data_IF_789709964702
#
_entry.id   IF_789709964702
#
_cell.length_a   1.000
_cell.length_b   1.000
_cell.length_c   1.000
_cell.angle_alpha   90.00
_cell.angle_beta   90.00
_cell.angle_gamma   90.00
#
_symmetry.space_group_name_H-M   'P 1'
#
loop_
_entity.id
_entity.type
_entity.pdbx_description
1 polymer ?
#
# COMPACT_ATOMS: atom_id res chain seq x y z
N UNK A 1 -14.05 22.99 -34.79
CA UNK A 1 -13.69 24.06 -35.52
C UNK A 1 -12.28 23.78 -35.24
N UNK A 2 -10.95 23.46 -36.13
CA UNK A 2 -9.99 23.74 -35.80
C UNK A 2 -9.21 24.75 -35.97
N UNK A 3 -8.43 25.02 -35.40
CA UNK A 3 -7.39 26.09 -35.03
C UNK A 3 -5.56 25.50 -35.03
N UNK A 4 -5.14 25.89 -36.28
CA UNK A 4 -3.47 25.56 -36.16
C UNK A 4 -2.47 26.41 -35.56
N UNK A 5 -1.56 26.28 -35.04
CA UNK A 5 -0.77 27.07 -34.29
C UNK A 5 0.90 26.12 -34.66
N UNK A 6 1.24 27.35 -35.37
CA UNK A 6 2.54 26.76 -35.53
C UNK A 6 3.51 28.16 -34.33
N UNK A 7 4.66 27.74 -34.15
CA UNK A 7 5.96 28.09 -33.50
C UNK A 7 7.32 27.80 -33.79
N UNK A 8 8.17 29.02 -34.42
CA UNK A 8 9.54 28.90 -34.89
C UNK A 8 9.94 29.23 -33.02
N UNK A 9 10.96 28.39 -32.98
CA UNK A 9 12.05 28.34 -31.65
C UNK A 9 11.82 28.46 -30.21
N UNK A 10 11.35 27.91 -29.80
CA UNK A 10 11.19 28.13 -28.11
C UNK A 10 12.85 27.86 -27.55
N UNK A 11 13.11 28.56 -26.50
CA UNK A 11 14.02 28.41 -25.49
C UNK A 11 13.27 28.32 -24.85
N UNK A 12 12.95 27.10 -23.65
CA UNK A 12 12.84 26.89 -22.85
C UNK A 12 12.33 27.59 -21.65
N UNK A 13 11.33 27.79 -21.24
CA UNK A 13 10.92 28.59 -20.12
C UNK A 13 11.45 27.83 -18.81
N UNK A 14 11.98 28.52 -17.77
CA UNK A 14 12.61 28.43 -16.44
C UNK A 14 10.95 27.54 -15.90
N UNK A 15 11.00 26.58 -15.24
CA UNK A 15 9.56 26.07 -14.70
C UNK A 15 10.24 26.58 -13.03
N UNK A 16 8.98 27.05 -12.00
CA UNK A 16 9.49 27.16 -10.92
C UNK A 16 8.10 26.60 -10.44
N UNK A 17 8.03 25.60 -9.21
CA UNK A 17 7.53 25.05 -8.58
C UNK A 17 7.31 25.53 -7.28
N UNK A 18 6.34 26.23 -6.97
CA UNK A 18 6.04 26.34 -5.99
C UNK A 18 5.21 26.17 -5.63
N UNK A 19 4.21 25.12 -4.48
CA UNK A 19 3.45 24.29 -4.71
C UNK A 19 2.03 25.85 -4.69
N UNK A 20 0.96 24.97 -5.25
CA UNK A 20 -0.38 25.89 -5.79
C UNK A 20 -0.35 27.05 -7.04
N UNK A 21 0.48 27.33 -7.79
CA UNK A 21 0.78 27.62 -8.86
C UNK A 21 1.16 27.59 -10.41
N UNK A 22 0.66 27.57 -11.16
CA UNK A 22 1.31 27.41 -12.48
C UNK A 22 1.39 28.89 -13.08
N UNK A 23 2.57 29.56 -13.18
CA UNK A 23 3.09 31.07 -13.73
C UNK A 23 3.35 30.66 -14.93
N UNK A 24 2.29 31.17 -16.18
CA UNK A 24 2.85 30.84 -17.34
C UNK A 24 3.23 32.82 -17.47
N UNK A 25 4.64 32.93 -17.96
CA UNK A 25 4.75 34.48 -18.22
C UNK A 25 4.52 34.46 -19.33
N UNK A 26 3.89 35.96 -20.33
CA UNK A 26 3.79 36.51 -21.60
C UNK A 26 4.07 37.75 -21.03
N UNK A 27 5.35 38.20 -21.84
CA UNK A 27 5.97 39.70 -22.22
C UNK A 27 4.40 40.35 -22.94
N UNK A 28 4.11 41.34 -21.66
CA UNK A 28 2.80 42.39 -22.22
C UNK A 28 1.31 41.91 -22.82
N UNK A 29 0.90 42.03 -21.52
CA UNK A 29 -0.33 42.24 -21.54
C UNK A 29 -1.60 41.15 -20.85
N UNK A 30 -2.16 41.88 -19.34
CA UNK A 30 -2.29 40.55 -18.19
C UNK A 30 -3.63 40.37 -18.74
N UNK A 31 -3.89 38.94 -18.69
CA UNK A 31 -5.66 38.35 -19.17
C UNK A 31 -5.06 37.11 -18.05
N UNK A 32 -6.29 37.21 -17.02
CA UNK A 32 -6.29 36.23 -15.72
C UNK A 32 -7.11 35.53 -16.08
N UNK A 33 -6.93 33.99 -16.35
CA UNK A 33 -7.89 33.11 -16.37
C UNK A 33 -7.76 32.21 -15.07
N UNK A 34 -9.02 31.70 -14.34
CA UNK A 34 -8.61 31.36 -13.08
C UNK A 34 -9.17 30.16 -13.28
N UNK A 35 -8.59 28.90 -13.35
CA UNK A 35 -8.88 27.59 -13.59
C UNK A 35 -8.45 27.00 -11.88
N UNK A 36 -9.39 27.39 -11.23
CA UNK A 36 -9.47 26.90 -9.68
C UNK A 36 -9.68 25.28 -10.22
N UNK A 37 -8.72 24.57 -10.69
CA UNK A 37 -8.61 22.55 -10.52
C UNK A 37 -8.37 22.16 -8.87
N UNK A 38 -9.18 21.72 -7.92
CA UNK A 38 -8.55 21.06 -7.31
C UNK A 38 -8.01 19.98 -7.54
N UNK A 39 -6.71 20.03 -7.60
CA UNK A 39 -5.72 18.91 -7.24
C UNK A 39 -6.06 18.09 -6.25
N UNK A 40 -6.67 16.92 -6.23
CA UNK A 40 -7.00 16.34 -5.33
C UNK A 40 -5.88 14.92 -5.79
N UNK A 41 -4.94 15.46 -4.75
CA UNK A 41 -3.57 14.67 -5.11
C UNK A 41 -3.65 13.70 -3.50
N UNK A 42 -3.14 12.32 -3.51
CA UNK A 42 -3.31 11.48 -2.16
C UNK A 42 -1.77 12.30 -1.38
N UNK A 43 -2.16 12.48 -0.09
CA UNK A 43 -1.18 12.88 0.83
C UNK A 43 -0.60 11.84 1.64
N UNK A 44 0.44 12.08 2.77
CA UNK A 44 1.21 11.35 3.54
C UNK A 44 0.27 11.08 4.15
N UNK A 45 -0.41 11.99 5.26
CA UNK A 45 -1.64 11.48 6.43
C UNK A 45 -2.93 10.65 5.82
N UNK A 46 -2.74 10.46 4.78
CA UNK A 46 -4.09 9.45 4.03
C UNK A 46 -3.74 8.72 3.98
N UNK A 47 -1.95 7.93 4.28
CA UNK A 47 -1.90 6.91 4.65
C UNK A 47 -1.74 6.24 5.82
N UNK A 48 -2.41 5.31 6.48
CA UNK A 48 -2.29 4.93 7.75
C UNK A 48 -2.30 3.64 7.90
N UNK A 49 -2.05 2.91 9.40
CA UNK A 49 -1.85 1.82 9.63
C UNK A 49 -2.79 1.32 10.66
N UNK A 50 -3.55 -0.04 10.45
CA UNK A 50 -4.52 -0.30 11.22
C UNK A 50 -4.02 -2.16 11.69
N UNK A 51 -4.54 -2.08 12.93
CA UNK A 51 -4.13 -3.50 13.51
C UNK A 51 -5.37 -4.23 12.75
N UNK A 52 -4.68 -6.08 12.77
CA UNK A 52 -5.55 -7.08 12.67
C UNK A 52 -6.45 -7.23 13.88
N UNK A 53 -7.83 -7.66 13.50
CA UNK A 53 -8.88 -8.51 14.28
C UNK A 53 -8.51 -8.61 15.45
N UNK A 54 -7.84 -9.71 15.64
CA UNK A 54 -6.95 -9.95 16.51
C UNK A 54 -5.55 -9.64 17.06
N UNK A 55 -5.02 -9.22 18.04
CA UNK A 55 -3.85 -9.02 18.42
C UNK A 55 -3.65 -9.74 19.35
N UNK A 56 -2.72 -10.82 19.41
CA UNK A 56 -1.95 -12.10 20.86
C UNK A 56 -0.50 -12.18 20.06
N UNK A 57 -0.13 -13.05 21.06
CA UNK A 57 1.10 -13.95 20.38
C UNK A 57 0.40 -15.70 20.59
N UNK A 58 -0.84 -15.91 20.36
CA UNK A 58 -1.04 -17.38 20.06
C UNK A 58 -1.39 -17.26 18.34
N UNK A 59 -1.58 -18.71 18.15
CA UNK A 59 -1.63 -19.41 17.05
C UNK A 59 -2.86 -18.30 16.06
N UNK A 60 -4.01 -17.77 16.88
CA UNK A 60 -4.85 -16.70 16.34
C UNK A 60 -4.70 -15.42 16.01
N UNK A 61 -3.61 -14.95 16.67
CA UNK A 61 -2.97 -13.54 15.64
C UNK A 61 -2.98 -13.51 14.53
N UNK A 62 -3.52 -11.77 14.17
CA UNK A 62 -4.43 -11.66 12.94
C UNK A 62 -5.55 -11.81 12.46
N UNK A 63 -6.07 -12.13 11.59
CA UNK A 63 -7.08 -12.23 10.75
C UNK A 63 -7.51 -10.93 9.98
N UNK A 64 -8.82 -10.29 9.80
CA UNK A 64 -9.07 -9.01 9.07
C UNK A 64 -8.93 -7.89 9.69
N UNK A 65 -8.95 -6.97 9.31
CA UNK A 65 -9.03 -5.48 9.45
C UNK A 65 -10.15 -5.32 10.48
N UNK A 66 -8.63 -4.74 11.73
CA UNK A 66 -9.79 -3.84 12.38
C UNK A 66 -10.18 -2.30 12.19
N UNK A 67 -10.78 -1.65 13.49
CA UNK A 67 -10.96 0.00 13.19
C UNK A 67 -9.54 0.33 13.95
N UNK A 68 -8.62 -0.18 14.89
CA UNK A 68 -7.72 -0.01 15.38
C UNK A 68 -6.80 0.86 14.58
N UNK A 69 -6.38 2.14 14.51
CA UNK A 69 -5.48 2.74 13.86
C UNK A 69 -4.29 2.81 14.41
N UNK A 70 -3.25 2.32 14.01
CA UNK A 70 -1.71 2.74 14.66
C UNK A 70 -1.02 3.90 14.23
N UNK A 71 -1.48 4.98 15.15
CA UNK A 71 -0.85 6.03 15.29
C UNK A 71 0.15 6.35 15.31
N UNK A 72 1.25 6.97 14.47
CA UNK A 72 2.63 7.02 14.91
C UNK A 72 2.95 7.52 15.67
N UNK A 73 4.32 7.63 15.94
CA UNK A 73 5.26 8.26 17.19
C UNK A 73 4.44 7.89 18.72
N UNK A 74 3.94 6.40 18.79
CA UNK A 74 3.62 5.68 20.27
C UNK A 74 4.32 4.56 20.54
N UNK A 75 5.15 4.57 21.10
CA UNK A 75 6.11 3.73 22.25
C UNK A 75 4.89 2.56 22.09
N UNK A 76 5.18 1.47 21.69
CA UNK A 76 4.80 -0.12 21.94
C UNK A 76 2.87 -0.17 21.37
N UNK A 77 3.34 1.01 20.20
CA UNK A 77 2.16 0.76 19.32
C UNK A 77 1.96 -0.60 18.52
N UNK A 78 2.90 -1.23 18.02
CA UNK A 78 2.67 -2.88 17.70
C UNK A 78 3.26 -3.38 18.59
N UNK A 79 4.13 -3.53 18.79
CA UNK A 79 5.02 -4.48 19.47
C UNK A 79 5.13 -4.29 20.94
N UNK A 80 4.78 -4.58 21.88
CA UNK A 80 4.96 -4.59 23.27
C UNK A 80 6.39 -4.61 23.96
N UNK A 81 6.62 -4.28 24.90
CA UNK A 81 7.70 -4.31 25.90
C UNK A 81 8.15 -5.58 25.93
N UNK A 82 9.73 -6.16 25.67
CA UNK A 82 10.26 -7.18 25.98
C UNK A 82 11.07 -7.02 26.75
N UNK A 83 10.63 -8.36 27.86
CA UNK A 83 11.11 -8.41 29.00
C UNK A 83 13.09 -9.08 28.80
N UNK A 84 13.95 -8.83 29.91
CA UNK A 84 15.05 -9.29 30.32
C UNK A 84 15.16 -10.75 29.36
N UNK A 85 13.77 -11.97 30.28
CA UNK A 85 14.37 -13.17 30.53
C UNK A 85 13.75 -13.23 29.10
N UNK A 86 12.81 -12.65 28.50
CA UNK A 86 12.21 -13.31 26.84
C UNK A 86 13.41 -12.59 25.61
N UNK A 87 14.54 -11.43 25.95
CA UNK A 87 15.65 -11.57 25.56
C UNK A 87 16.67 -12.20 25.62
N UNK A 88 16.55 -12.79 26.95
CA UNK A 88 17.82 -14.08 27.03
C UNK A 88 17.24 -15.25 26.35
N UNK A 89 16.28 -15.64 26.25
CA UNK A 89 15.65 -17.01 25.76
C UNK A 89 15.57 -16.82 24.55
N UNK A 90 15.53 -15.47 23.48
CA UNK A 90 15.25 -15.29 22.26
C UNK A 90 13.47 -15.14 21.86
N UNK A 91 13.24 -14.31 21.33
CA UNK A 91 11.75 -14.46 20.82
C UNK A 91 11.55 -13.77 19.60
N UNK A 92 10.81 -14.53 19.47
CA UNK A 92 9.80 -14.55 17.57
C UNK A 92 8.67 -13.85 18.20
N UNK A 93 8.00 -12.85 17.47
CA UNK A 93 6.25 -12.65 17.85
C UNK A 93 6.33 -11.60 16.37
N UNK A 94 5.42 -12.27 16.21
CA UNK A 94 4.46 -11.94 15.03
C UNK A 94 2.83 -11.06 14.92
N UNK A 95 3.21 -10.25 14.52
CA UNK A 95 2.22 -8.92 14.31
C UNK A 95 1.59 -8.55 13.05
N UNK A 96 0.25 -8.98 12.78
CA UNK A 96 -0.61 -8.05 11.06
C UNK A 96 -1.21 -6.64 11.69
N UNK A 97 -0.29 -6.48 10.34
CA UNK A 97 -1.10 -4.59 10.58
C UNK A 97 -1.49 -4.82 9.10
N UNK A 98 -1.99 -3.97 8.11
CA UNK A 98 -3.05 -3.12 7.07
C UNK A 98 -2.06 -1.70 6.92
N UNK A 99 -1.73 -1.94 5.75
CA UNK A 99 -1.87 -0.28 5.18
C UNK A 99 -3.10 0.09 4.36
N UNK A 100 -3.73 1.28 4.84
CA UNK A 100 -5.17 1.68 4.22
C UNK A 100 -4.67 2.95 3.41
N UNK A 101 -5.10 3.14 2.17
CA UNK A 101 -5.20 4.91 1.79
C UNK A 101 -6.22 5.27 2.33
N UNK A 102 -6.54 6.25 3.14
CA UNK A 102 -7.95 7.12 3.58
C UNK A 102 -8.02 8.15 3.25
N UNK A 103 -8.18 8.17 1.49
CA UNK A 103 -8.27 9.44 0.44
C UNK A 103 -10.29 9.31 0.34
N UNK A 104 -10.45 10.66 0.88
CA UNK A 104 -12.20 10.74 0.88
C UNK A 104 -12.37 11.04 -0.38
N UNK A 105 -11.99 11.57 -1.17
CA UNK A 105 -11.95 11.64 -2.99
C UNK A 105 -11.99 10.28 -3.62
N UNK A 106 -11.76 9.38 -3.12
CA UNK A 106 -10.95 8.24 -4.00
C UNK A 106 -10.17 8.06 -5.14
N UNK A 107 -8.99 8.81 -4.86
CA UNK A 107 -8.35 9.02 -5.32
C UNK A 107 -7.27 7.98 -5.81
N UNK A 108 -6.03 7.30 -6.57
CA UNK A 108 -5.63 6.14 -7.07
C UNK A 108 -4.36 6.44 -6.41
N UNK A 109 -3.68 5.34 -5.54
CA UNK A 109 -2.32 5.31 -5.41
C UNK A 109 -1.60 4.21 -6.54
N UNK A 110 -0.41 5.52 -6.74
CA UNK A 110 0.65 4.49 -7.59
C UNK A 110 1.78 4.07 -6.67
N UNK A 111 2.28 3.09 -7.35
CA UNK A 111 3.65 2.07 -6.86
C UNK A 111 3.91 2.45 -5.33
N UNK A 112 2.75 1.96 -4.51
CA UNK A 112 3.16 2.00 -3.21
C UNK A 112 4.51 1.10 -2.78
N UNK A 113 4.99 1.46 -1.48
CA UNK A 113 6.56 0.94 -1.18
C UNK A 113 6.67 0.74 0.44
N UNK A 114 6.62 -0.31 0.81
CA UNK A 114 6.94 -0.91 2.08
C UNK A 114 8.57 -1.33 2.24
N UNK A 115 9.02 -0.75 3.20
CA UNK A 115 10.85 -1.17 3.42
C UNK A 115 10.85 -0.53 4.76
N UNK A 116 12.20 -0.60 5.41
CA UNK A 116 12.24 -0.12 6.72
C UNK A 116 13.60 0.93 6.22
N UNK A 117 13.30 2.21 6.69
CA UNK A 117 13.96 3.31 7.13
C UNK A 117 15.46 3.35 7.80
N UNK A 118 15.62 2.64 8.95
CA UNK A 118 16.67 2.59 10.04
C UNK A 118 16.35 0.83 10.56
N UNK A 119 17.33 1.15 11.51
CA UNK A 119 17.04 -0.71 12.73
C UNK A 119 16.52 -0.05 13.96
N UNK A 120 15.95 -0.93 14.48
CA UNK A 120 16.00 -0.71 16.26
C UNK A 120 17.08 -0.61 17.38
N UNK A 121 16.65 0.67 18.29
CA UNK A 121 17.77 1.00 18.83
C UNK A 121 17.87 -0.19 19.83
N UNK A 122 17.74 -1.19 19.63
CA UNK A 122 17.87 -2.35 21.01
C UNK A 122 18.06 -3.50 19.26
N UNK A 123 18.89 -3.33 18.71
CA UNK A 123 19.47 -4.29 17.67
C UNK A 123 18.31 -5.51 17.60
N UNK A 124 17.34 -5.10 17.78
CA UNK A 124 16.16 -6.29 17.54
C UNK A 124 16.04 -6.35 16.11
N UNK A 125 15.98 -7.56 15.63
CA UNK A 125 15.51 -7.93 14.00
C UNK A 125 13.98 -7.90 13.91
N UNK A 126 13.68 -6.58 12.45
CA UNK A 126 12.04 -6.82 12.45
C UNK A 126 12.32 -7.15 10.72
N UNK A 127 11.71 -8.35 10.71
CA UNK A 127 11.10 -8.88 9.21
C UNK A 127 9.41 -8.04 8.79
N UNK A 128 9.34 -8.61 7.54
CA UNK A 128 7.96 -8.30 7.03
C UNK A 128 7.62 -9.46 5.90
N UNK A 129 6.55 -9.72 5.83
CA UNK A 129 6.11 -10.88 4.28
C UNK A 129 4.79 -10.28 4.46
N UNK A 130 4.24 -11.04 3.06
CA UNK A 130 3.53 -10.57 2.69
C UNK A 130 2.00 -11.64 3.18
N UNK A 131 1.18 -11.34 4.07
CA UNK A 131 0.40 -12.37 3.80
C UNK A 131 -1.27 -11.89 3.54
N UNK A 132 -2.31 -12.72 3.74
CA UNK A 132 -3.69 -12.82 3.18
C UNK A 132 -4.38 -11.92 3.83
N UNK A 133 -6.03 -11.73 3.99
CA UNK A 133 -6.81 -10.86 4.09
C UNK A 133 -7.26 -11.80 5.93
N UNK A 134 -7.39 -12.61 5.21
CA UNK A 134 -7.88 -13.38 7.15
C UNK A 134 -7.03 -14.26 7.39
N UNK A 135 -5.15 -14.28 6.79
CA UNK A 135 -4.35 -14.92 7.25
C UNK A 135 -4.20 -14.50 8.73
N UNK A 136 -3.80 -16.23 9.97
CA UNK A 136 -3.40 -15.92 11.30
C UNK A 136 -2.37 -16.11 10.78
N UNK A 137 -1.51 -16.20 12.44
CA UNK A 137 -0.06 -16.66 12.82
C UNK A 137 -0.25 -18.05 12.49
N UNK A 138 -1.42 -18.91 12.68
CA UNK A 138 -1.34 -20.22 12.24
C UNK A 138 -1.37 -20.44 11.22
N UNK A 139 -1.12 -19.37 10.24
CA UNK A 139 -1.48 -20.14 8.35
C UNK A 139 0.14 -19.52 7.82
N UNK A 140 1.00 -19.62 8.90
CA UNK A 140 2.52 -19.39 8.84
C UNK A 140 3.24 -20.62 8.37
N UNK A 141 3.96 -20.96 7.10
CA UNK A 141 4.41 -22.26 7.01
C UNK A 141 5.86 -22.20 7.18
N UNK A 142 6.50 -20.71 7.07
CA UNK A 142 7.79 -20.75 6.86
C UNK A 142 8.46 -20.78 5.93
N UNK A 143 7.81 -20.44 4.57
CA UNK A 143 8.26 -20.52 3.26
C UNK A 143 7.83 -18.83 2.69
N UNK A 144 6.79 -17.99 3.50
CA UNK A 144 6.97 -17.05 3.09
C UNK A 144 8.07 -15.97 2.53
N UNK A 145 8.05 -15.13 1.44
CA UNK A 145 9.51 -13.85 0.98
C UNK A 145 9.45 -13.26 2.50
N UNK A 146 10.92 -13.29 2.65
CA UNK A 146 10.91 -12.01 4.03
C UNK A 146 11.63 -10.99 2.91
N UNK A 147 10.93 -9.97 3.77
CA UNK A 147 11.69 -8.71 3.65
C UNK A 147 12.25 -7.86 4.78
N UNK A 148 13.65 -7.06 4.87
CA UNK A 148 13.76 -6.88 6.30
C UNK A 148 15.21 -5.65 5.18
N UNK A 149 15.84 -5.47 6.45
CA UNK A 149 17.24 -4.75 6.13
C UNK A 149 18.56 -4.62 6.57
N UNK A 150 19.37 -4.41 5.76
CA UNK A 150 20.76 -4.56 6.64
C UNK A 150 21.31 -3.50 6.32
N UNK A 151 23.07 -3.28 7.44
CA UNK A 151 23.66 -2.64 7.05
C UNK A 151 24.66 -2.05 5.46
N UNK A 152 25.18 -1.21 5.62
CA UNK A 152 26.05 -0.99 4.43
C UNK A 152 27.21 -1.62 4.86
N UNK A 153 28.06 -2.27 4.09
CA UNK A 153 29.40 -3.05 4.68
C UNK A 153 30.72 -1.87 4.85
N UNK A 154 30.85 -0.74 3.68
CA UNK A 154 31.73 -0.31 3.56
C UNK A 154 31.02 1.40 3.24
N UNK A 155 32.15 2.04 2.89
CA UNK A 155 31.47 3.56 2.65
C UNK A 155 31.61 3.31 1.37
N UNK A 156 30.69 3.62 0.21
CA UNK A 156 30.14 3.92 -1.17
C UNK A 156 30.14 5.28 -1.74
N UNK A 157 30.49 5.28 -2.90
CA UNK A 157 30.79 6.64 -3.95
C UNK A 157 29.99 6.70 -4.63
N UNK A 158 29.51 8.32 -4.97
CA UNK A 158 28.64 7.95 -6.46
C UNK A 158 29.53 7.51 -7.58
N UNK A 159 28.46 7.06 -8.54
CA UNK A 159 28.59 5.93 -9.07
C UNK A 159 29.17 4.65 -9.30
N UNK A 160 28.85 3.94 -8.34
CA UNK A 160 29.22 2.43 -8.05
C UNK A 160 27.68 1.73 -8.45
N UNK A 161 27.75 0.63 -8.98
CA UNK A 161 26.90 -0.26 -8.97
C UNK A 161 26.80 -1.52 -8.54
N UNK A 162 27.62 -1.70 -7.96
CA UNK A 162 28.06 -3.00 -6.71
C UNK A 162 28.44 -2.54 -5.29
N UNK A 163 27.55 -2.73 -4.07
CA UNK A 163 27.84 -2.59 -2.79
C UNK A 163 27.15 -3.60 -1.94
N UNK A 164 27.42 -3.92 -0.60
CA UNK A 164 27.51 -5.11 0.01
C UNK A 164 26.38 -4.56 1.29
N UNK A 165 25.43 -5.78 1.19
CA UNK A 165 24.32 -4.95 2.81
C UNK A 165 25.01 -6.48 3.53
N UNK A 166 25.10 -5.96 4.88
CA UNK A 166 25.51 -7.32 5.82
C UNK A 166 24.13 -6.79 6.64
N UNK A 167 23.71 -8.29 6.74
CA UNK A 167 22.72 -9.08 7.54
C UNK A 167 23.38 -9.49 8.65
N UNK A 168 21.90 -8.95 9.51
CA UNK A 168 22.20 -9.56 11.01
C UNK A 168 22.74 -10.60 11.37
N UNK A 169 22.65 -11.95 10.86
CA UNK A 169 23.11 -13.42 10.89
C UNK A 169 23.25 -14.01 9.41
N UNK A 170 23.55 -15.30 8.96
CA UNK A 170 23.65 -15.90 7.75
C UNK A 170 22.21 -16.62 7.77
N UNK A 171 21.71 -16.79 8.44
CA UNK A 171 20.25 -17.52 8.41
C UNK A 171 18.85 -16.54 8.20
N UNK A 172 19.39 -15.41 7.97
CA UNK A 172 18.57 -14.21 7.52
C UNK A 172 18.56 -14.18 5.92
N UNK A 173 16.89 -14.44 5.03
CA UNK A 173 17.52 -14.11 4.02
C UNK A 173 15.95 -13.65 3.59
N UNK A 174 16.42 -11.88 3.20
CA UNK A 174 15.75 -11.16 2.53
C UNK A 174 15.82 -10.37 1.33
N UNK A 175 16.45 -10.80 1.00
CA UNK A 175 17.08 -10.49 -0.42
C UNK A 175 16.49 -11.85 -1.83
N UNK A 176 16.02 -12.19 -2.72
CA UNK A 176 16.36 -13.09 -3.99
C UNK A 176 17.08 -13.30 -4.34
N UNK A 177 17.68 -13.53 -5.44
CA UNK A 177 19.13 -13.76 -6.61
C UNK A 177 18.36 -12.77 -7.13
N UNK A 178 17.29 -12.23 -7.71
CA UNK A 178 17.31 -11.62 -8.34
C UNK A 178 15.97 -10.71 -8.50
N UNK A 179 15.56 -9.56 -9.18
CA UNK A 179 14.04 -8.89 -8.63
C UNK A 179 13.90 -8.44 -8.01
N UNK A 180 14.82 -8.07 -6.83
CA UNK A 180 14.69 -7.23 -6.06
C UNK A 180 14.52 -6.09 -6.59
N UNK A 181 13.36 -5.08 -5.31
CA UNK A 181 13.38 -3.61 -4.91
C UNK A 181 14.06 -3.67 -3.80
N UNK A 182 15.23 -2.31 -3.58
CA UNK A 182 15.81 -1.88 -2.70
C UNK A 182 15.77 -0.71 -2.63
N UNK A 183 15.71 -0.60 -1.25
CA UNK A 183 16.02 1.18 -1.15
C UNK A 183 16.90 1.30 0.37
N UNK A 184 17.75 2.59 -0.26
CA UNK A 184 19.10 2.71 0.54
C UNK A 184 18.80 4.36 1.27
N UNK A 185 19.45 4.50 2.38
CA UNK A 185 19.15 5.79 2.74
C UNK A 185 20.39 5.58 3.97
N UNK A 186 21.04 7.04 4.30
CA UNK A 186 21.45 7.57 5.02
C UNK A 186 20.62 8.38 6.49
N UNK A 187 19.71 8.74 5.95
CA UNK A 187 18.57 9.17 6.66
C UNK A 187 18.19 10.68 6.06
N UNK A 188 19.34 11.24 5.61
CA UNK A 188 19.19 12.57 4.90
C UNK A 188 19.13 12.32 3.12
N UNK A 189 20.22 11.46 2.59
CA UNK A 189 20.00 10.86 1.28
C UNK A 189 18.99 9.73 0.71
N UNK A 190 18.28 9.44 -0.15
CA UNK A 190 17.24 8.06 -0.31
C UNK A 190 17.38 7.76 -2.09
N UNK A 191 17.57 6.77 -2.11
CA UNK A 191 17.39 6.17 -3.43
C UNK A 191 16.51 4.85 -3.47
N UNK A 192 16.00 4.64 -4.86
CA UNK A 192 15.18 3.18 -5.31
C UNK A 192 15.98 2.78 -6.41
N UNK A 193 15.77 1.06 -5.86
CA UNK A 193 16.50 0.81 -6.91
C UNK A 193 15.26 -1.23 -7.50
N UNK A 194 15.07 -0.55 -8.59
CA UNK A 194 14.24 -2.21 -9.00
C UNK A 194 15.36 -3.32 -9.64
N UNK A 195 14.73 -3.89 -9.38
CA UNK A 195 15.52 -5.62 -10.38
C UNK A 195 17.17 -5.77 -9.94
N UNK A 196 17.13 -4.90 -8.91
CA UNK A 196 18.24 -5.51 -8.89
C UNK A 196 18.82 -7.24 -7.99
N UNK A 197 20.16 -7.60 -8.82
CA UNK A 197 20.53 -8.74 -8.36
C UNK A 197 21.02 -8.58 -7.10
N UNK A 198 20.59 -10.14 -6.46
CA UNK A 198 21.99 -10.50 -4.82
C UNK A 198 22.62 -11.37 -4.64
N UNK A 199 23.42 -11.68 -4.30
CA UNK A 199 24.68 -12.69 -4.25
C UNK A 199 24.66 -12.68 -2.97
N UNK A 200 24.53 -13.91 -1.89
CA UNK A 200 24.79 -14.10 -0.54
C UNK A 200 26.19 -14.78 -0.37
N UNK A 201 26.73 -14.51 0.66
CA UNK A 201 27.65 -15.79 1.23
C UNK A 201 27.83 -15.29 2.41
N UNK A 202 27.36 -16.64 3.62
CA UNK A 202 27.11 -15.70 5.04
C UNK A 202 26.29 -14.92 5.27
N UNK A 203 26.69 -13.82 6.13
CA UNK A 203 25.37 -12.79 6.30
C UNK A 203 25.80 -11.36 4.95
N UNK A 204 26.57 -11.58 4.48
CA UNK A 204 26.95 -10.60 3.45
C UNK A 204 26.55 -11.01 1.90
N UNK A 205 25.60 -9.96 1.39
CA UNK A 205 24.37 -9.38 0.46
C UNK A 205 25.26 -8.72 -0.54
N UNK A 206 26.26 -8.91 -1.34
CA UNK A 206 26.13 -8.49 -2.65
C UNK A 206 25.23 -8.24 -3.50
N UNK A 207 24.82 -6.57 -3.43
CA UNK A 207 23.56 -6.23 -4.48
C UNK A 207 24.23 -5.36 -5.50
N UNK A 208 24.26 -5.58 -6.59
CA UNK A 208 24.23 -5.45 -7.86
C UNK A 208 23.20 -4.61 -8.63
N UNK A 209 23.09 -3.44 -8.95
CA UNK A 209 22.12 -2.52 -9.51
C UNK A 209 21.96 -3.06 -11.17
N UNK A 210 21.32 -3.20 -12.15
CA UNK A 210 20.54 -3.32 -13.36
C UNK A 210 21.66 -2.05 -14.04
N UNK A 211 21.89 -3.06 -15.57
CA UNK A 211 22.91 -1.94 -16.31
C UNK A 211 22.62 -0.55 -16.78
N UNK A 212 23.00 0.41 -16.30
CA UNK A 212 22.74 1.20 -16.68
C UNK A 212 22.53 2.92 -15.03
N UNK A 213 22.13 1.75 -14.32
CA UNK A 213 22.17 2.67 -12.81
C UNK A 213 23.69 2.21 -12.39
N UNK A 214 23.47 3.97 -10.99
CA UNK A 214 25.09 3.68 -10.11
C UNK A 214 23.79 4.73 -9.25
N UNK A 215 24.81 4.59 -8.02
CA UNK A 215 24.36 5.31 -6.79
C UNK A 215 25.10 6.59 -7.46
N UNK A 216 23.38 7.60 -7.28
CA UNK A 216 23.54 8.73 -7.08
C UNK A 216 24.32 9.60 -6.24
N UNK A 217 24.35 9.50 -4.53
CA UNK A 217 24.90 9.88 -3.57
C UNK A 217 25.97 8.93 -3.10
N UNK A 218 26.65 9.78 -2.21
CA UNK A 218 27.77 8.83 -1.00
C UNK A 218 27.25 8.64 -0.29
N UNK A 219 27.40 7.39 0.08
CA UNK A 219 26.97 6.74 1.19
C UNK A 219 28.06 6.57 2.45
N UNK A 220 28.07 6.80 3.68
CA UNK A 220 29.13 6.16 4.81
C UNK A 220 28.07 5.24 5.34
N UNK A 221 29.02 4.12 5.47
CA UNK A 221 28.82 2.88 6.12
C UNK A 221 28.00 2.68 7.58
N UNK A 222 28.29 3.60 8.43
CA UNK A 222 28.39 3.66 9.59
C UNK A 222 26.59 4.36 9.80
N UNK A 223 25.91 5.08 8.89
CA UNK A 223 24.53 5.51 8.81
C UNK A 223 23.70 5.17 7.81
N UNK A 224 24.83 4.47 7.08
CA UNK A 224 23.71 3.48 5.82
C UNK A 224 22.96 2.29 6.23
N UNK A 225 21.52 2.45 5.71
CA UNK A 225 20.29 1.47 5.62
C UNK A 225 20.30 1.17 4.52
N UNK A 226 20.23 -0.24 3.86
CA UNK A 226 19.66 -0.81 2.79
C UNK A 226 18.62 -1.86 3.32
N UNK A 227 17.52 -1.63 2.48
CA UNK A 227 16.11 -2.40 2.56
C UNK A 227 15.14 -3.04 1.56
N UNK A 228 15.67 -4.51 1.71
CA UNK A 228 14.20 -4.82 0.49
C UNK A 228 12.84 -4.24 0.68
N UNK A 229 12.19 -3.91 -0.39
CA UNK A 229 11.02 -3.19 -1.05
C UNK A 229 10.18 -4.46 -0.93
N UNK A 230 8.82 -3.96 -0.62
CA UNK A 230 7.82 -4.85 -1.09
C UNK A 230 7.63 -3.49 -2.30
N UNK A 231 7.51 -4.23 -3.41
CA UNK A 231 7.58 -3.11 -4.05
C UNK A 231 6.25 -3.43 -5.29
N UNK A 232 4.73 -3.05 -4.83
CA UNK A 232 3.98 -2.72 -5.74
C UNK A 232 3.37 -2.22 -7.01
N UNK A 233 4.19 -3.12 -7.44
CA UNK A 233 3.93 -2.73 -9.00
C UNK A 233 2.06 -2.79 -9.31
N UNK A 234 1.51 -1.91 -8.72
CA UNK A 234 0.24 -1.40 -9.59
C UNK A 234 0.57 -0.11 -10.37
N UNK A 235 -0.04 -0.32 -11.50
CA UNK A 235 -0.13 0.67 -12.21
C UNK A 235 -1.71 1.65 -11.09
N UNK A 236 -2.51 0.94 -10.61
CA UNK A 236 -3.33 1.94 -10.01
C UNK A 236 -3.57 1.03 -8.75
N UNK A 237 -3.94 1.93 -7.61
CA UNK A 237 -4.29 1.08 -6.70
C UNK A 237 -5.94 1.77 -6.28
N UNK A 238 -6.91 0.50 -6.37
CA UNK A 238 -8.24 1.22 -5.54
C UNK A 238 -8.70 0.06 -5.40
N UNK A 239 -10.03 0.07 -4.63
CA UNK A 239 -10.55 -0.77 -3.95
C UNK A 239 -11.47 -1.69 -5.72
N UNK A 240 -11.13 -3.09 -5.41
CA UNK A 240 -11.15 -3.82 -6.45
C UNK A 240 -12.62 -4.90 -5.78
N UNK A 241 -13.30 -5.52 -6.92
CA UNK A 241 -14.10 -6.78 -6.63
C UNK A 241 -13.37 -8.14 -7.43
N UNK A 242 -13.88 -9.47 -6.72
CA UNK A 242 -13.46 -10.40 -6.94
C UNK A 242 -14.04 -10.86 -8.16
N UNK A 243 -15.22 -11.14 -7.70
CA UNK A 243 -16.55 -11.63 -8.62
C UNK A 243 -17.55 -11.58 -7.98
N UNK A 244 -19.22 -11.43 -9.07
CA UNK A 244 -20.13 -11.22 -8.95
C UNK A 244 -21.09 -12.35 -9.27
N UNK A 245 -21.22 -13.58 -8.43
CA UNK A 245 -22.38 -14.61 -8.87
C UNK A 245 -23.73 -14.36 -8.66
N UNK A 246 -24.81 -14.69 -9.85
CA UNK A 246 -26.23 -14.95 -9.50
C UNK A 246 -26.56 -16.06 -9.28
N UNK A 247 -27.45 -15.99 -8.79
CA UNK A 247 -28.62 -17.51 -8.47
C UNK A 247 -29.32 -17.44 -9.40
N UNK A 248 -30.41 -16.19 -10.15
CA UNK A 248 -31.13 -15.49 -10.50
C UNK A 248 -31.23 -16.94 -12.00
N UNK A 249 -32.15 -16.90 -12.68
CA UNK A 249 -32.39 -17.83 -13.63
C UNK A 249 -32.66 -16.77 -15.09
N UNK A 250 -33.48 -15.31 -14.43
CA UNK A 250 -33.78 -14.22 -15.12
C UNK A 250 -32.88 -13.15 -15.16
N UNK A 251 -32.77 -12.75 -13.78
CA UNK A 251 -31.64 -11.54 -13.31
C UNK A 251 -30.45 -11.79 -13.73
N UNK A 252 -29.81 -10.02 -13.67
CA UNK A 252 -28.26 -9.87 -14.61
C UNK A 252 -28.18 -9.01 -13.46
N UNK A 253 -26.57 -8.61 -13.22
CA UNK A 253 -26.19 -7.28 -12.74
C UNK A 253 -25.04 -7.58 -13.66
N UNK A 254 -25.00 -6.20 -14.52
CA UNK A 254 -23.45 -6.42 -15.79
C UNK A 254 -22.89 -5.03 -14.89
N UNK A 255 -21.44 -5.95 -14.50
CA UNK A 255 -20.59 -5.50 -13.92
C UNK A 255 -19.42 -4.72 -14.82
N UNK A 256 -19.59 -4.98 -16.02
CA UNK A 256 -18.68 -4.49 -17.18
C UNK A 256 -19.59 -3.09 -17.63
N UNK A 257 -20.58 -2.67 -17.77
CA UNK A 257 -21.24 -1.29 -18.03
C UNK A 257 -21.55 -0.85 -16.71
N UNK A 258 -21.48 -1.11 -15.82
CA UNK A 258 -21.80 -0.68 -14.34
C UNK A 258 -21.01 -1.19 -13.65
N UNK A 259 -19.72 -0.96 -13.15
CA UNK A 259 -18.93 -1.97 -12.52
C UNK A 259 -19.16 -1.23 -10.79
N UNK A 260 -18.58 -2.34 -9.84
CA UNK A 260 -19.34 -1.82 -8.64
C UNK A 260 -18.44 -1.21 -7.95
N UNK A 261 -18.44 -0.42 -7.24
CA UNK A 261 -17.46 1.03 -6.85
C UNK A 261 -16.97 1.09 -5.60
N UNK A 262 -16.38 0.83 -5.52
CA UNK A 262 -15.27 0.70 -3.67
C UNK A 262 -15.14 2.20 -3.52
N UNK A 263 -14.90 2.28 -1.95
CA UNK A 263 -14.53 3.48 -1.01
C UNK A 263 -13.15 3.19 -0.67
N UNK A 264 -12.38 4.14 -1.12
CA UNK A 264 -10.82 4.20 -0.13
C UNK A 264 -11.34 4.05 1.36
N UNK A 265 -12.38 4.95 1.88
CA UNK A 265 -12.26 4.61 3.31
C UNK A 265 -13.28 3.36 3.64
N UNK A 266 -14.26 3.25 2.98
CA UNK A 266 -15.37 2.33 3.64
C UNK A 266 -15.32 1.12 3.03
N UNK A 267 -15.11 0.79 1.91
CA UNK A 267 -14.87 -1.12 1.64
C UNK A 267 -13.82 -1.63 2.63
N UNK A 268 -14.06 -2.85 2.80
CA UNK A 268 -13.71 -4.18 3.48
C UNK A 268 -13.79 -5.16 2.81
N UNK A 269 -12.75 -6.07 3.18
CA UNK A 269 -12.66 -7.88 2.69
C UNK A 269 -14.25 -8.49 3.33
N UNK A 270 -15.51 -8.55 2.20
CA UNK A 270 -16.46 -9.27 2.89
C UNK A 270 -16.99 -9.79 1.64
N UNK A 271 -18.12 -10.71 2.00
CA UNK A 271 -19.02 -11.01 1.03
C UNK A 271 -20.21 -10.70 1.38
N UNK A 272 -20.82 -9.62 0.60
CA UNK A 272 -21.97 -9.26 0.45
C UNK A 272 -23.26 -10.37 -0.80
N UNK A 273 -24.33 -10.65 0.35
CA UNK A 273 -25.43 -11.29 -0.30
C UNK A 273 -26.77 -10.39 -0.27
N UNK A 274 -26.96 -10.06 -1.80
CA UNK A 274 -28.34 -9.58 -1.93
C UNK A 274 -29.35 -10.42 -2.12
N UNK A 275 -30.34 -10.55 -1.12
CA UNK A 275 -31.93 -11.27 -1.54
C UNK A 275 -32.71 -10.64 -1.69
N UNK A 276 -33.40 -10.55 -3.10
CA UNK A 276 -34.41 -10.07 -3.33
C UNK A 276 -35.35 -10.62 -2.67
N UNK A 277 -36.44 -9.72 -2.59
CA UNK A 277 -37.73 -9.67 -1.48
C UNK A 277 -39.18 -9.23 -2.22
N UNK A 278 -38.81 -8.92 -3.50
CA UNK A 278 -40.17 -8.79 -4.84
C UNK A 278 -38.97 -8.66 -6.15
N UNK A 279 -39.40 -8.20 -7.35
CA UNK A 279 -38.93 -8.36 -8.15
C UNK A 279 -38.01 -7.13 -8.47
N UNK A 280 -38.12 -5.85 -7.81
CA UNK A 280 -37.81 -5.13 -8.00
C UNK A 280 -36.98 -4.64 -6.03
N UNK A 281 -37.04 -5.38 -5.31
CA UNK A 281 -36.97 -4.43 -3.87
C UNK A 281 -35.61 -6.36 -3.46
N UNK A 282 -34.69 -5.73 -2.80
CA UNK A 282 -33.76 -6.87 -2.13
C UNK A 282 -33.17 -6.29 -0.49
N UNK A 283 -32.96 -6.92 0.02
CA UNK A 283 -32.15 -6.72 1.25
C UNK A 283 -30.38 -7.39 0.98
N UNK A 284 -29.69 -6.85 1.86
CA UNK A 284 -27.77 -6.49 1.54
C UNK A 284 -27.72 -7.54 2.92
N UNK A 285 -26.92 -8.08 2.86
CA UNK A 285 -26.47 -9.27 4.27
C UNK A 285 -24.81 -9.30 3.70
N UNK A 286 -23.79 -8.96 4.62
CA UNK A 286 -22.26 -9.36 5.00
C UNK A 286 -22.22 -10.61 5.60
N UNK A 287 -21.35 -11.23 5.17
CA UNK A 287 -21.13 -12.69 5.86
C UNK A 287 -20.84 -12.25 7.20
N UNK A 288 -20.22 -11.34 7.74
CA UNK A 288 -20.07 -11.44 9.05
C UNK A 288 -20.26 -9.88 9.38
N UNK A 289 -20.76 -8.94 8.83
CA UNK A 289 -21.14 -7.71 9.41
C UNK A 289 -22.77 -7.42 9.21
N UNK A 290 -23.09 -8.99 9.05
CA UNK A 290 -24.81 -9.01 9.16
C UNK A 290 -25.74 -7.93 8.07
N UNK A 291 -26.48 -7.76 8.50
CA UNK A 291 -27.70 -7.07 7.91
C UNK A 291 -26.79 -5.22 7.25
N UNK A 292 -27.28 -4.66 6.23
CA UNK A 292 -26.29 -3.22 6.20
C UNK A 292 -27.35 -2.52 5.15
N UNK A 293 -28.51 -3.21 4.61
CA UNK A 293 -29.87 -2.54 4.49
C UNK A 293 -30.37 -3.41 3.35
N UNK A 294 -31.31 -2.40 3.06
CA UNK A 294 -31.97 -2.57 1.93
C UNK A 294 -32.01 -2.05 0.46
N UNK A 295 -32.50 -2.31 -0.98
CA UNK A 295 -31.71 -1.67 -1.82
C UNK A 295 -33.33 -1.79 -2.70
N UNK A 296 -32.90 -1.10 -4.09
CA UNK A 296 -33.76 -1.60 -4.96
C UNK A 296 -33.52 -1.34 -6.34
N UNK A 297 -34.19 -2.05 -7.73
CA UNK A 297 -32.83 -1.97 -9.01
C UNK A 297 -33.17 -0.97 -9.12
N UNK A 298 -33.93 0.31 -9.32
CA UNK A 298 -34.45 1.51 -9.72
C UNK A 298 -33.73 2.50 -9.34
N UNK A 299 -33.32 2.76 -7.91
CA UNK A 299 -32.23 3.63 -7.53
C UNK A 299 -30.37 2.85 -7.41
N UNK A 300 -29.72 3.83 -7.11
CA UNK A 300 -28.11 3.31 -6.44
C UNK A 300 -28.09 2.89 -4.92
N UNK A 301 -27.71 2.15 -4.83
CA UNK A 301 -27.69 1.40 -3.42
C UNK A 301 -26.17 1.29 -2.57
N UNK A 302 -25.95 2.26 -2.03
CA UNK A 302 -24.67 2.41 -1.18
C UNK A 302 -24.40 2.16 0.50
N UNK A 303 -25.12 0.92 0.83
CA UNK A 303 -24.71 0.78 2.23
C UNK A 303 -23.64 1.14 3.04
N UNK A 304 -24.09 2.17 4.38
CA UNK A 304 -22.99 2.54 5.41
C UNK A 304 -22.10 2.04 5.85
N UNK A 305 -20.93 1.88 6.07
CA UNK A 305 -20.10 1.12 7.21
C UNK A 305 -19.69 2.10 7.72
N UNK A 306 -20.84 1.88 9.52
CA UNK A 306 -20.46 2.60 10.04
C UNK A 306 -19.59 2.66 11.18
N UNK A 307 -18.52 1.86 11.38
CA UNK A 307 -16.87 1.96 11.74
C UNK A 307 -16.37 2.56 10.60
N UNK A 308 -16.48 3.26 9.78
CA UNK A 308 -16.34 4.13 8.83
C UNK A 308 -16.54 5.67 8.04
N UNK A 309 -17.87 5.28 8.79
CA UNK A 309 -19.02 6.46 8.11
C UNK A 309 -18.95 6.36 6.52
N UNK A 310 -18.48 6.08 5.66
CA UNK A 310 -18.53 5.54 4.44
C UNK A 310 -19.20 4.40 3.48
N UNK A 311 -19.68 4.42 2.60
CA UNK A 311 -20.14 3.19 1.77
C UNK A 311 -19.35 1.69 1.80
N UNK A 312 -19.68 0.69 2.17
CA UNK A 312 -18.84 -0.26 1.82
C UNK A 312 -18.38 -0.81 0.39
N UNK A 313 -19.65 -0.25 -0.67
CA UNK A 313 -19.71 -0.10 -2.16
C UNK A 313 -20.68 0.76 -2.57
N UNK A 314 -20.84 0.87 -3.85
CA UNK A 314 -21.84 1.62 -4.33
C UNK A 314 -22.16 0.59 -5.77
N UNK A 315 -23.81 0.18 -5.65
CA UNK A 315 -24.04 -0.57 -6.54
C UNK A 315 -25.05 0.20 -7.72
N UNK A 316 -24.65 0.59 -8.85
CA UNK A 316 -25.38 1.63 -9.61
C UNK A 316 -26.90 0.83 -10.27
N UNK A 317 -27.92 1.41 -10.07
CA UNK A 317 -29.57 1.08 -10.94
C UNK A 317 -28.67 0.79 -12.35
N UNK A 318 -28.16 1.53 -13.19
CA UNK A 318 -28.22 1.07 -14.70
C UNK A 318 -27.84 -0.61 -14.74
N UNK A 319 -26.79 -0.92 -13.91
CA UNK A 319 -25.86 -2.29 -13.65
C UNK A 319 -27.44 -3.71 -14.24
N UNK A 320 -28.42 -3.22 -13.27
CA UNK A 320 -29.97 -4.19 -13.37
C UNK A 320 -30.10 -4.37 -14.64
N UNK A 321 -30.51 -5.56 -14.77
CA UNK A 321 -30.60 -6.34 -16.39
C UNK A 321 -31.84 -7.61 -16.20
N UNK A 322 -32.77 -8.01 -16.95
CA UNK A 322 -33.39 -8.97 -16.97
C UNK A 322 -34.74 -8.80 -15.76
N UNK A 323 -35.11 -9.83 -15.52
CA UNK A 323 -35.93 -10.62 -14.51
C UNK A 323 -35.98 -10.99 -13.24
N UNK A 324 -36.35 -10.22 -12.02
CA UNK A 324 -36.01 -10.94 -10.63
C UNK A 324 -37.24 -11.29 -10.74
N UNK A 325 -37.08 -12.08 -8.99
CA UNK A 325 -37.84 -12.21 -8.57
C UNK A 325 -37.83 -12.98 -6.51
N UNK A 326 -38.69 -12.87 -6.08
CA UNK A 326 -38.56 -13.03 -4.64
C UNK A 326 -37.71 -14.70 -4.41
N UNK A 327 -36.49 -13.90 -3.75
CA UNK A 327 -36.02 -15.26 -3.36
C UNK A 327 -34.70 -15.68 -4.25
N UNK A 328 -34.21 -15.00 -5.29
CA UNK A 328 -32.89 -14.97 -5.97
C UNK A 328 -32.04 -14.02 -5.00
N UNK A 329 -30.93 -14.13 -5.19
CA UNK A 329 -29.71 -14.14 -4.68
C UNK A 329 -28.64 -14.08 -6.07
N UNK A 330 -27.94 -13.00 -5.51
CA UNK A 330 -26.91 -12.04 -5.81
C UNK A 330 -25.49 -12.62 -4.82
N UNK A 331 -24.34 -12.83 -5.18
CA UNK A 331 -23.09 -12.79 -4.02
C UNK A 331 -22.07 -12.16 -5.25
N UNK A 332 -21.82 -10.76 -4.04
CA UNK A 332 -21.12 -9.72 -4.56
C UNK A 332 -19.29 -9.78 -3.45
N UNK A 333 -18.14 -10.69 -3.86
CA UNK A 333 -17.43 -10.45 -2.85
C UNK A 333 -16.16 -9.16 -3.31
N UNK A 334 -16.26 -8.00 -2.47
CA UNK A 334 -15.39 -7.01 -2.64
C UNK A 334 -14.20 -7.41 -1.95
N UNK A 335 -12.76 -7.42 -2.83
CA UNK A 335 -11.82 -7.36 -2.19
C UNK A 335 -11.52 -5.96 -1.92
N UNK A 336 -10.35 -5.34 -1.56
CA UNK A 336 -10.53 -4.72 -0.22
C UNK A 336 -9.73 -3.18 -0.82
N UNK A 337 -10.34 -1.92 -0.33
CA UNK A 337 -9.16 -0.64 -0.15
C UNK A 337 -7.91 -1.31 -0.17
N UNK A 338 -7.26 -1.74 0.54
CA UNK A 338 -5.36 -2.60 1.15
C UNK A 338 -4.93 -3.05 -0.02
N UNK A 339 -4.59 -2.86 -0.83
CA UNK A 339 -3.74 -3.99 -1.35
C UNK A 339 -2.92 -4.63 -0.39
N UNK A 340 -3.24 -6.04 0.26
CA UNK A 340 -2.09 -6.61 0.67
C UNK A 340 -1.73 -6.77 -0.54
N UNK A 341 -0.14 -6.93 -0.37
CA UNK A 341 1.22 -8.20 -0.77
C UNK A 341 0.52 -9.28 -1.81
N UNK A 342 -0.06 -9.22 -3.00
CA UNK A 342 -0.56 -9.82 -3.21
C UNK A 342 0.12 -9.80 -4.96
N UNK A 343 0.64 -11.30 -5.57
CA UNK A 343 1.85 -11.16 -6.26
C UNK A 343 0.94 -11.47 -7.91
N UNK A 344 1.68 -10.60 -8.55
CA UNK A 344 1.19 -10.90 -10.08
C UNK A 344 2.47 -10.19 -11.18
N UNK A 345 2.43 -10.98 -12.26
CA UNK A 345 3.78 -10.93 -13.38
C UNK A 345 4.19 -9.80 -14.22
N UNK A 346 5.34 -9.54 -13.90
CA UNK A 346 6.40 -9.06 -15.06
C UNK A 346 6.19 -7.94 -15.49
N UNK A 347 7.52 -6.85 -15.89
CA UNK A 347 8.30 -5.95 -17.30
C UNK A 347 7.49 -5.34 -17.20
N UNK A 348 7.62 -3.37 -16.89
CA UNK A 348 8.75 -3.08 -18.04
C UNK A 348 9.17 -1.78 -17.93
N UNK A 349 10.42 -1.44 -18.13
CA UNK A 349 11.21 -0.58 -18.16
C UNK A 349 10.56 1.14 -17.81
N UNK A 350 11.41 1.71 -16.77
CA UNK A 350 11.94 3.28 -16.88
C UNK A 350 11.26 4.28 -18.22
N UNK A 351 10.82 5.51 -17.35
CA UNK A 351 10.68 6.25 -17.30
C UNK A 351 10.18 7.08 -16.38
N UNK A 352 10.92 8.52 -15.61
CA UNK A 352 10.61 9.73 -15.42
C UNK A 352 9.26 10.00 -15.54
N UNK A 353 8.63 10.24 -14.23
CA UNK A 353 7.51 11.32 -14.60
C UNK A 353 7.88 12.36 -13.21
N UNK A 354 7.64 13.48 -12.96
CA UNK A 354 7.85 13.75 -11.60
C UNK A 354 6.45 14.66 -11.70
N UNK A 355 5.70 13.16 -10.46
CA UNK A 355 4.73 13.81 -9.83
C UNK A 355 4.53 13.13 -8.47
N UNK A 356 4.72 14.16 -7.25
CA UNK A 356 5.14 14.35 -6.27
C UNK A 356 6.05 13.04 -5.59
N UNK A 357 7.31 13.80 -5.94
CA UNK A 357 7.61 12.86 -4.17
C UNK A 357 7.35 13.49 -2.57
N UNK A 358 6.13 12.80 -2.63
CA UNK A 358 5.66 12.88 -1.21
C UNK A 358 6.66 11.74 0.18
N UNK A 359 7.75 12.34 0.54
CA UNK A 359 8.51 12.19 1.49
C UNK A 359 7.60 10.89 2.30
N UNK A 360 8.02 9.63 2.19
CA UNK A 360 7.75 8.09 3.06
C UNK A 360 8.18 8.44 4.53
N UNK A 361 7.48 9.68 5.15
CA UNK A 361 7.64 9.62 6.68
C UNK A 361 7.13 8.71 7.36
N UNK A 362 6.91 7.15 6.49
CA UNK A 362 5.67 6.27 7.26
C UNK A 362 6.39 4.41 7.50
N UNK A 363 7.52 4.60 7.53
CA UNK A 363 7.91 3.52 8.78
C UNK A 363 9.18 3.31 9.35
N UNK A 364 9.30 4.69 10.09
CA UNK A 364 10.63 4.62 11.45
C UNK A 364 10.72 5.70 12.35
N UNK A 365 9.32 6.30 12.80
CA UNK A 365 9.17 6.76 14.03
C UNK A 365 8.78 5.42 14.69
N UNK A 366 8.88 4.07 14.28
CA UNK A 366 8.10 2.93 14.44
C UNK A 366 8.95 2.04 15.30
N UNK A 367 10.13 2.49 15.65
CA UNK A 367 11.33 1.25 16.08
C UNK A 367 12.00 1.89 17.66
N UNK A 368 12.24 3.68 17.42
CA UNK A 368 12.56 4.34 18.65
C UNK A 368 11.81 4.59 20.07
N UNK A 369 11.87 3.67 20.75
CA UNK A 369 11.85 4.46 22.36
C UNK A 369 11.46 3.52 22.94
N UNK A 370 12.30 2.61 23.26
CA UNK A 370 12.50 1.51 24.21
C UNK A 370 14.08 1.73 24.19
N UNK A 371 14.34 2.20 25.15
CA UNK A 371 15.69 2.62 26.47
C UNK A 371 14.73 3.28 27.80
N UNK A 372 14.59 2.65 28.56
CA UNK A 372 14.31 2.97 29.87
C UNK A 372 15.61 3.25 30.50
N UNK A 373 15.70 5.06 31.00
CA UNK A 373 16.90 5.03 32.08
C UNK A 373 16.57 4.74 33.44
N UNK A 374 17.15 4.12 34.27
CA UNK A 374 17.26 3.82 35.93
C UNK A 374 18.56 2.93 35.98
N UNK A 375 19.19 3.39 37.12
CA UNK A 375 20.65 2.95 37.61
C UNK A 375 20.44 1.45 38.65
#
# INVERSE_FOLDING_TARGET
>A
MGIFLSMESLEFPRIINSLSTLVIYWKNKYTYIWIKGEIMSVIASELKLYRSGTVSNAAANGGKLSTGEIVTSIKNNIFPDVSQAERLAGLIRFRKIFAKLTNAANEILYNPRYHFRSFTPAEDRVELFEGTQLDTQADITGSERMYGSGALQSDEVIGQNEFVCVLENAAQVIFEATGNSIFITDGVNEEYFHDVAAAKVGDEVTLTLDSGFTLLNNYLAADTIISSVIFVDASELLPTFDSVTDTSVGGNYNTVTAPLEGDNIGTIEEIFTLTFTSATEYDCVGAEVGAVGSGNISSDFAPTNADFSRAYFTLRSAGWGGTWASGDMQWNRMPKVTKELSKDLISHLVRDRPQLEVLLELILKLMILSTSPHL
#
